data_IF_883147396012
#
_entry.id   IF_883147396012
#
_cell.length_a   1.000
_cell.length_b   1.000
_cell.length_c   1.000
_cell.angle_alpha   90.00
_cell.angle_beta   90.00
_cell.angle_gamma   90.00
#
_symmetry.space_group_name_H-M   'P 1'
#
loop_
_entity.id
_entity.type
_entity.pdbx_description
1 polymer ?
#
# COMPACT_ATOMS: atom_id res chain seq x y z
N UNK A 1 -0.10 17.55 -14.01
CA UNK A 1 0.06 16.04 -13.00
C UNK A 1 -1.62 16.32 -12.39
N UNK A 2 -1.91 17.65 -12.18
CA UNK A 2 -3.26 17.60 -11.73
C UNK A 2 -4.49 17.48 -12.38
N UNK A 3 -4.49 17.55 -13.38
CA UNK A 3 -5.35 17.23 -14.87
C UNK A 3 -5.71 15.88 -14.78
N UNK A 4 -4.18 15.05 -14.43
CA UNK A 4 -4.37 13.50 -14.40
C UNK A 4 -4.70 12.92 -13.58
N UNK A 5 -4.69 13.94 -12.24
CA UNK A 5 -5.78 13.10 -10.95
C UNK A 5 -7.26 13.07 -11.08
N UNK A 6 -7.74 14.14 -11.81
CA UNK A 6 -8.93 14.67 -12.05
C UNK A 6 -9.64 13.58 -13.15
N UNK A 7 -8.92 13.28 -13.97
CA UNK A 7 -9.62 12.02 -15.07
C UNK A 7 -9.51 10.82 -13.92
N UNK A 8 -8.25 10.65 -13.61
CA UNK A 8 -8.16 9.42 -12.56
C UNK A 8 -9.04 8.63 -11.24
N UNK A 9 -9.84 10.22 -10.85
CA UNK A 9 -10.78 10.04 -9.86
C UNK A 9 -11.90 9.85 -11.00
N UNK A 10 -12.49 10.27 -12.45
CA UNK A 10 -13.43 9.73 -12.89
C UNK A 10 -13.69 8.27 -13.31
N UNK A 11 -12.30 7.50 -13.38
CA UNK A 11 -12.49 6.19 -14.32
C UNK A 11 -12.25 5.57 -13.29
N UNK A 12 -12.12 5.91 -11.99
CA UNK A 12 -11.99 4.93 -10.69
C UNK A 12 -13.51 5.01 -10.40
N UNK A 13 -14.41 5.91 -10.50
CA UNK A 13 -15.83 6.24 -9.88
C UNK A 13 -16.52 5.20 -11.18
N UNK A 14 -16.36 5.13 -12.32
CA UNK A 14 -16.88 5.00 -13.70
C UNK A 14 -16.70 3.17 -13.41
N UNK A 15 -15.64 3.02 -12.85
CA UNK A 15 -15.01 0.99 -12.58
C UNK A 15 -15.54 0.58 -11.50
N UNK A 16 -16.04 1.31 -10.31
CA UNK A 16 -16.86 0.82 -9.42
C UNK A 16 -18.43 0.91 -9.88
N UNK A 17 -18.76 2.13 -10.60
CA UNK A 17 -20.17 2.07 -11.47
C UNK A 17 -20.44 0.49 -11.85
N UNK A 18 -19.68 0.21 -12.99
CA UNK A 18 -19.60 -1.25 -13.58
C UNK A 18 -19.10 -2.15 -12.86
N UNK A 19 -18.82 -2.24 -11.70
CA UNK A 19 -18.79 -3.45 -10.98
C UNK A 19 -20.04 -4.54 -10.44
N UNK A 20 -20.54 -4.01 -10.66
CA UNK A 20 -21.96 -4.92 -10.64
C UNK A 20 -22.51 -5.14 -11.89
N UNK A 21 -22.44 -4.81 -13.28
CA UNK A 21 -23.57 -4.64 -13.99
C UNK A 21 -22.86 -5.81 -14.82
N UNK A 22 -24.27 -6.15 -15.15
CA UNK A 22 -24.59 -7.72 -16.23
C UNK A 22 -23.55 -7.58 -17.63
N UNK A 23 -22.88 -8.11 -17.48
CA UNK A 23 -21.47 -8.05 -18.83
C UNK A 23 -20.23 -7.67 -18.31
N UNK A 24 -20.15 -6.77 -16.96
CA UNK A 24 -18.77 -6.37 -16.67
C UNK A 24 -18.32 -6.93 -15.34
N UNK A 25 -19.05 -8.18 -14.90
CA UNK A 25 -18.26 -8.98 -13.86
C UNK A 25 -16.77 -9.35 -14.18
N UNK A 26 -16.34 -9.42 -13.44
CA UNK A 26 -14.82 -9.64 -13.40
C UNK A 26 -14.37 -10.45 -11.96
N UNK A 27 -15.34 -10.76 -10.99
CA UNK A 27 -15.12 -11.65 -10.16
C UNK A 27 -15.14 -10.87 -8.80
N UNK A 28 -15.06 -9.83 -9.18
CA UNK A 28 -14.87 -8.88 -7.50
C UNK A 28 -13.38 -8.71 -7.90
N UNK A 29 -13.21 -7.14 -7.33
CA UNK A 29 -11.80 -6.22 -7.00
C UNK A 29 -11.50 -5.74 -6.00
N UNK A 30 -10.51 -6.62 -5.24
CA UNK A 30 -10.15 -5.56 -4.01
C UNK A 30 -9.41 -4.30 -4.21
N UNK A 31 -9.74 -3.42 -3.86
CA UNK A 31 -9.16 -1.91 -3.90
C UNK A 31 -8.41 -1.94 -3.04
N UNK A 32 -7.17 -1.24 -2.97
CA UNK A 32 -5.76 -1.15 -1.94
C UNK A 32 -5.68 0.34 -2.11
N UNK A 33 -6.03 1.15 -0.98
CA UNK A 33 -6.17 2.78 -0.92
C UNK A 33 -5.23 2.89 -0.07
N UNK A 34 -3.79 3.13 -0.19
CA UNK A 34 -2.73 3.84 0.64
C UNK A 34 -3.34 5.41 0.83
N UNK A 35 -3.70 5.39 2.02
CA UNK A 35 -4.55 6.51 2.69
C UNK A 35 -3.18 7.37 3.31
N UNK A 36 -2.04 7.63 3.44
CA UNK A 36 -1.10 8.28 4.01
C UNK A 36 -1.30 9.72 4.15
N UNK A 37 -2.90 10.20 4.15
CA UNK A 37 -3.02 11.56 4.08
C UNK A 37 -2.36 12.66 3.33
N UNK A 38 -1.45 12.71 2.48
CA UNK A 38 -1.06 13.73 1.91
C UNK A 38 -1.61 14.28 0.74
N UNK A 39 -1.99 15.56 0.78
CA UNK A 39 -2.43 16.25 -0.15
C UNK A 39 -1.35 17.69 -0.76
N UNK A 40 -0.55 17.63 -0.98
CA UNK A 40 0.67 18.54 -1.25
C UNK A 40 0.86 19.73 -0.10
N UNK A 41 0.12 20.67 -0.50
CA UNK A 41 -0.05 21.83 0.77
C UNK A 41 -1.17 21.70 1.58
N UNK A 42 -2.21 20.78 1.00
CA UNK A 42 -3.53 20.81 1.62
C UNK A 42 -3.75 19.88 2.91
N UNK A 43 -3.80 20.36 3.93
CA UNK A 43 -4.45 19.90 5.37
C UNK A 43 -5.46 18.50 5.00
N UNK A 44 -5.22 17.52 5.73
CA UNK A 44 -6.08 16.19 5.64
C UNK A 44 -7.41 16.92 5.55
N UNK A 45 -7.63 17.34 6.75
CA UNK A 45 -9.12 18.20 7.14
C UNK A 45 -10.01 18.79 5.84
N UNK A 46 -8.92 19.50 5.09
CA UNK A 46 -9.76 20.36 4.02
C UNK A 46 -10.12 19.32 2.59
N UNK A 47 -9.03 18.20 2.89
CA UNK A 47 -9.00 17.42 1.42
C UNK A 47 -9.99 17.12 0.79
N UNK A 48 -11.62 16.86 1.35
CA UNK A 48 -12.45 16.28 0.94
C UNK A 48 -13.94 16.47 1.81
N UNK A 49 -14.99 16.32 1.69
CA UNK A 49 -15.95 16.80 2.41
C UNK A 49 -16.66 14.89 3.49
N UNK A 50 -15.76 14.06 2.77
CA UNK A 50 -16.61 12.91 3.65
C UNK A 50 -15.09 12.87 4.90
N UNK A 51 -15.39 11.86 5.64
CA UNK A 51 -13.96 11.31 6.17
C UNK A 51 -12.97 10.73 5.61
N UNK A 52 -13.31 10.04 4.68
CA UNK A 52 -12.64 8.64 4.16
C UNK A 52 -12.55 8.79 2.42
N UNK A 53 -11.29 9.16 2.11
CA UNK A 53 -11.40 8.81 0.68
C UNK A 53 -11.92 7.54 -0.26
N UNK A 54 -12.17 6.61 0.51
CA UNK A 54 -12.96 5.54 0.19
C UNK A 54 -14.17 5.22 0.11
N UNK A 55 -15.14 6.59 0.88
CA UNK A 55 -16.28 7.00 0.76
C UNK A 55 -17.23 6.72 -0.48
N UNK A 56 -15.89 7.10 -1.35
CA UNK A 56 -17.04 6.61 -2.94
C UNK A 56 -17.25 5.63 -3.42
N UNK A 57 -16.94 4.30 -2.53
CA UNK A 57 -16.79 2.76 -2.64
C UNK A 57 -18.29 2.51 -2.08
N UNK A 58 -19.01 3.64 -1.03
CA UNK A 58 -20.37 3.69 -0.48
C UNK A 58 -21.17 3.51 -1.75
N UNK A 59 -21.26 3.93 -2.60
CA UNK A 59 -22.44 3.95 -3.75
C UNK A 59 -22.21 2.77 -4.11
N UNK A 60 -21.17 1.81 -4.23
CA UNK A 60 -21.80 0.00 -5.23
C UNK A 60 -21.91 -0.77 -3.96
N UNK A 61 -22.08 -0.58 -2.58
CA UNK A 61 -22.12 -1.10 -1.26
C UNK A 61 -20.99 -2.23 -1.09
N UNK A 62 -19.73 -1.71 -1.78
CA UNK A 62 -18.41 -2.45 -1.79
C UNK A 62 -18.42 -2.55 0.10
N UNK A 63 -17.86 -3.44 0.97
CA UNK A 63 -17.42 -3.19 1.94
C UNK A 63 -16.15 -2.82 2.19
N UNK A 64 -15.90 -1.70 3.13
CA UNK A 64 -14.68 -1.02 3.37
C UNK A 64 -14.19 -1.09 4.78
N UNK A 65 -12.72 -1.89 4.31
CA UNK A 65 -12.15 -2.05 5.96
C UNK A 65 -10.93 -1.03 5.99
N UNK A 66 -11.29 -0.32 6.98
CA UNK A 66 -10.26 0.59 7.54
C UNK A 66 -9.11 -0.46 8.80
N UNK A 67 -8.29 0.20 8.23
CA UNK A 67 -7.14 -0.62 8.52
C UNK A 67 -5.49 0.94 9.02
N UNK A 68 -5.02 0.32 10.28
CA UNK A 68 -3.90 1.40 10.68
C UNK A 68 -3.03 0.24 10.47
N UNK A 69 -2.11 1.35 9.75
CA UNK A 69 -0.85 0.93 8.48
C UNK A 69 0.27 0.30 9.59
N UNK A 70 0.21 0.83 10.86
CA UNK A 70 1.16 0.78 11.87
C UNK A 70 0.97 -0.49 12.64
N UNK A 71 -0.05 -1.41 12.45
CA UNK A 71 -0.29 -2.35 12.92
C UNK A 71 -0.25 -3.70 11.60
N UNK A 72 0.50 -4.34 11.38
CA UNK A 72 1.03 -5.38 10.78
C UNK A 72 0.53 -6.54 10.33
N UNK A 73 -0.52 -7.24 11.79
CA UNK A 73 -1.07 -8.28 11.88
C UNK A 73 -2.78 -7.75 11.55
N UNK A 74 -3.15 -6.53 11.69
CA UNK A 74 -4.24 -6.29 11.38
C UNK A 74 -4.44 -6.01 9.36
N UNK A 75 -3.54 -5.29 9.25
CA UNK A 75 -3.39 -5.51 7.47
C UNK A 75 -3.50 -6.71 6.82
N UNK A 76 -2.83 -7.87 7.65
CA UNK A 76 -2.65 -8.80 6.89
C UNK A 76 -4.09 -9.82 7.72
N UNK A 77 -4.44 -9.55 8.58
CA UNK A 77 -5.96 -9.97 8.87
C UNK A 77 -6.78 -8.89 7.85
N UNK A 78 -6.92 -7.81 7.47
CA UNK A 78 -8.24 -7.68 6.49
C UNK A 78 -7.81 -7.99 5.43
N UNK A 79 -6.54 -7.83 4.76
CA UNK A 79 -6.14 -8.21 3.71
C UNK A 79 -6.62 -10.25 3.21
N UNK A 80 -6.87 -10.98 4.24
CA UNK A 80 -7.27 -12.81 4.56
C UNK A 80 -8.75 -12.26 4.09
N UNK A 81 -9.58 -11.43 5.57
CA UNK A 81 -10.90 -11.09 4.95
C UNK A 81 -11.29 -10.48 3.58
N UNK A 82 -10.78 -9.63 3.05
CA UNK A 82 -10.88 -9.20 1.84
C UNK A 82 -10.64 -10.41 0.77
N UNK A 83 -10.20 -11.13 0.53
CA UNK A 83 -9.65 -12.31 -0.70
C UNK A 83 -10.95 -13.15 -0.31
N UNK A 84 -10.79 -13.43 1.07
CA UNK A 84 -12.47 -14.64 0.86
C UNK A 84 -13.25 -13.87 0.77
N UNK A 85 -13.59 -12.74 1.08
CA UNK A 85 -15.03 -12.28 0.81
C UNK A 85 -14.89 -12.40 -0.82
N UNK A 86 -14.06 -11.57 -1.08
CA UNK A 86 -14.19 -11.64 -2.93
C UNK A 86 -14.73 -12.68 -3.51
N UNK A 87 -13.67 -13.72 -2.99
CA UNK A 87 -13.56 -15.30 -3.21
C UNK A 87 -15.17 -16.02 -3.56
N UNK A 88 -15.68 -15.61 -2.16
CA UNK A 88 -16.96 -16.14 -1.86
C UNK A 88 -18.06 -15.67 -2.71
N UNK A 89 -18.11 -14.38 -2.58
CA UNK A 89 -19.39 -13.23 -3.51
C UNK A 89 -18.83 -13.18 -4.53
N UNK A 90 -18.15 -12.95 -5.68
CA UNK A 90 -17.60 -12.71 -6.09
C UNK A 90 -18.01 -10.61 -6.60
N UNK A 91 -17.54 -10.01 -5.65
CA UNK A 91 -17.68 -8.95 -5.55
C UNK A 91 -16.70 -7.73 -5.21
N UNK A 92 -16.62 -6.43 -5.36
CA UNK A 92 -16.08 -5.55 -4.67
C UNK A 92 -15.35 -5.45 -3.23
N UNK A 93 -14.05 -5.52 -3.02
CA UNK A 93 -13.99 -5.18 -1.46
C UNK A 93 -12.98 -3.73 -0.95
N UNK A 94 -12.93 -2.48 -0.48
CA UNK A 94 -12.02 -2.00 -0.01
C UNK A 94 -11.10 -2.20 1.30
N UNK A 95 -10.07 -1.69 0.70
CA UNK A 95 -8.78 -1.91 1.91
C UNK A 95 -8.20 -0.74 1.70
N UNK A 96 -8.70 0.39 2.95
CA UNK A 96 -8.15 1.75 3.18
C UNK A 96 -7.15 1.43 4.39
N UNK A 97 -5.89 1.11 4.26
CA UNK A 97 -4.48 1.88 4.66
C UNK A 97 -4.01 2.68 5.16
N UNK A 98 -4.73 2.84 6.64
CA UNK A 98 -4.76 4.41 6.87
C UNK A 98 -3.32 4.62 7.62
N UNK A 99 -2.48 5.62 6.81
CA UNK A 99 -0.69 5.39 7.32
C UNK A 99 -0.25 7.00 7.12
N UNK A 100 1.48 7.19 6.80
CA UNK A 100 1.78 8.14 6.36
C UNK A 100 2.81 8.25 5.29
N UNK A 101 3.71 8.92 4.98
CA UNK A 101 4.48 8.85 3.97
C UNK A 101 5.36 9.66 4.89
N UNK A 102 6.35 8.60 5.41
CA UNK A 102 7.71 9.03 6.02
C UNK A 102 8.67 9.72 4.87
N UNK A 103 8.82 10.09 3.59
CA UNK A 103 9.93 10.69 3.31
C UNK A 103 9.32 11.61 1.91
N UNK A 104 9.79 12.20 1.07
CA UNK A 104 9.20 13.24 0.26
C UNK A 104 8.81 12.08 -1.24
N UNK A 105 8.18 12.70 -2.20
CA UNK A 105 7.94 12.56 -2.93
C UNK A 105 8.82 11.52 -3.93
N UNK A 106 9.84 12.01 -4.06
CA UNK A 106 11.42 11.97 -4.04
C UNK A 106 12.24 12.22 -4.19
N UNK A 107 13.56 11.47 -4.40
CA UNK A 107 14.89 12.13 -3.48
C UNK A 107 15.49 13.83 -3.36
N UNK A 108 14.61 14.47 -4.33
CA UNK A 108 14.98 15.60 -4.38
C UNK A 108 14.12 16.79 -3.52
N UNK A 109 12.82 15.80 -3.01
CA UNK A 109 11.52 16.75 -2.59
C UNK A 109 11.93 16.59 -0.83
N UNK A 110 11.74 17.79 -0.44
CA UNK A 110 11.75 18.01 1.28
C UNK A 110 10.39 18.39 1.39
N UNK A 111 9.98 17.13 2.21
CA UNK A 111 8.42 17.26 2.35
C UNK A 111 7.73 18.29 3.44
N UNK A 112 8.97 18.54 4.53
CA UNK A 112 8.24 20.09 5.55
C UNK A 112 8.37 21.17 4.62
N UNK A 113 8.38 21.46 3.83
CA UNK A 113 8.73 22.71 3.20
C UNK A 113 6.76 23.40 2.70
N UNK A 114 5.89 21.75 2.50
CA UNK A 114 4.64 21.67 1.91
C UNK A 114 3.70 21.05 3.50
N UNK A 115 4.58 20.99 4.52
CA UNK A 115 3.65 20.29 5.36
C UNK A 115 4.54 20.23 6.41
N UNK A 116 4.76 21.20 7.50
CA UNK A 116 5.48 21.64 8.14
C UNK A 116 5.14 20.56 9.01
N UNK A 117 4.21 20.87 9.89
CA UNK A 117 3.42 20.34 11.03
C UNK A 117 3.33 18.57 11.20
N UNK A 118 2.64 18.16 9.61
CA UNK A 118 2.66 16.77 9.50
C UNK A 118 4.02 16.30 9.71
N UNK A 119 4.97 16.91 9.07
CA UNK A 119 6.36 16.22 9.04
C UNK A 119 6.77 16.40 10.57
N UNK A 120 6.87 17.09 10.96
CA UNK A 120 7.20 17.35 12.43
C UNK A 120 6.90 16.51 13.32
N UNK A 121 5.91 15.93 13.46
CA UNK A 121 4.97 14.43 14.04
C UNK A 121 5.54 13.38 13.34
N UNK A 122 5.73 13.41 11.93
CA UNK A 122 6.03 11.84 11.42
C UNK A 122 7.65 11.74 12.04
N UNK A 123 8.66 12.74 11.76
CA UNK A 123 9.85 12.86 12.13
C UNK A 123 10.16 11.77 13.11
N UNK A 124 9.00 12.50 14.37
CA UNK A 124 9.41 11.96 16.15
C UNK A 124 8.70 10.85 16.08
N UNK A 125 7.74 10.23 14.99
CA UNK A 125 7.42 8.81 15.11
C UNK A 125 8.02 7.39 14.78
N UNK A 126 8.17 6.51 15.93
CA UNK A 126 8.49 5.74 15.79
C UNK A 126 8.56 4.72 14.40
N UNK A 127 9.41 3.67 13.25
CA UNK A 127 8.81 2.88 12.26
C UNK A 127 7.73 1.91 13.01
N UNK A 128 7.13 1.52 11.82
CA UNK A 128 6.34 0.45 11.73
C UNK A 128 6.76 -0.74 12.03
N UNK A 129 8.13 -1.01 11.64
CA UNK A 129 8.94 -2.30 12.16
C UNK A 129 9.69 -1.97 13.69
N UNK A 130 9.92 -1.08 14.19
CA UNK A 130 10.21 -1.03 15.63
C UNK A 130 8.91 -0.97 16.37
N UNK A 131 7.94 -0.29 16.23
CA UNK A 131 6.57 -0.49 16.92
C UNK A 131 6.29 -2.10 16.92
N UNK A 132 6.49 -2.82 16.45
CA UNK A 132 6.07 -4.14 15.73
C UNK A 132 6.88 -5.43 16.89
N UNK A 133 8.29 -4.48 16.24
CA UNK A 133 9.53 -5.54 17.02
C UNK A 133 9.22 -5.40 18.79
N UNK A 134 8.90 -4.14 18.98
CA UNK A 134 8.57 -3.75 20.35
C UNK A 134 7.53 -5.19 21.04
N UNK A 135 6.08 -4.67 20.06
CA UNK A 135 5.28 -5.44 20.27
C UNK A 135 5.55 -7.22 20.60
N UNK A 136 5.90 -7.87 19.88
CA UNK A 136 6.80 -8.80 19.35
C UNK A 136 7.05 -9.54 20.62
N UNK A 137 8.35 -8.12 21.03
CA UNK A 137 8.89 -8.45 22.79
C UNK A 137 8.10 -8.50 23.73
N UNK A 138 7.50 -7.59 23.79
CA UNK A 138 6.51 -7.35 25.37
C UNK A 138 5.50 -8.67 25.62
N UNK A 139 4.97 -9.35 24.14
CA UNK A 139 4.38 -10.40 24.55
C UNK A 139 4.96 -11.58 24.55
N UNK A 140 6.29 -11.63 24.75
CA UNK A 140 7.40 -12.74 24.73
C UNK A 140 7.33 -13.50 23.85
N UNK A 141 6.84 -13.16 22.39
CA UNK A 141 7.06 -13.76 21.06
C UNK A 141 8.57 -14.21 20.65
N UNK A 142 9.38 -12.84 20.88
CA UNK A 142 10.66 -12.83 20.37
C UNK A 142 11.69 -12.09 21.63
N UNK A 143 12.64 -12.46 22.03
CA UNK A 143 13.40 -11.54 22.35
C UNK A 143 14.12 -10.45 21.88
N UNK A 144 14.48 -9.74 22.16
CA UNK A 144 15.53 -8.73 22.00
C UNK A 144 16.34 -8.71 21.34
N UNK A 145 17.51 -9.71 21.32
CA UNK A 145 18.17 -10.44 20.83
C UNK A 145 18.02 -10.75 19.24
N UNK A 146 16.92 -11.77 19.29
CA UNK A 146 16.44 -12.45 18.09
C UNK A 146 15.88 -11.10 17.40
N UNK A 147 14.80 -10.13 17.70
CA UNK A 147 14.27 -8.93 17.11
C UNK A 147 15.50 -8.17 16.23
N UNK A 148 16.73 -7.97 16.97
CA UNK A 148 18.00 -7.46 16.62
C UNK A 148 18.48 -8.41 15.71
N UNK A 149 18.54 -9.67 15.85
CA UNK A 149 19.37 -10.73 14.64
C UNK A 149 18.39 -10.75 13.62
N UNK A 150 16.80 -10.61 13.04
CA UNK A 150 16.28 -10.44 12.28
C UNK A 150 16.40 -8.99 11.33
N UNK A 151 16.85 -8.16 11.84
CA UNK A 151 17.56 -6.74 11.13
C UNK A 151 18.56 -7.15 10.15
N UNK A 152 19.75 -7.55 11.51
CA UNK A 152 21.11 -7.91 10.88
C UNK A 152 21.69 -8.84 9.97
N UNK A 153 20.46 -9.95 9.92
CA UNK A 153 20.44 -11.24 8.63
C UNK A 153 19.97 -10.40 7.31
N UNK A 154 18.94 -9.62 7.67
CA UNK A 154 18.22 -9.24 6.31
C UNK A 154 19.10 -8.02 5.79
N UNK A 155 19.98 -7.35 6.73
CA UNK A 155 20.79 -6.15 5.71
C UNK A 155 21.86 -7.01 5.31
N UNK A 156 22.58 -8.37 5.93
CA UNK A 156 23.49 -8.83 5.48
C UNK A 156 23.24 -9.19 4.38
N UNK A 157 22.09 -9.81 3.86
CA UNK A 157 21.03 -10.51 2.88
C UNK A 157 21.29 -9.14 1.79
N UNK A 158 20.91 -7.80 1.96
CA UNK A 158 20.58 -7.11 0.96
C UNK A 158 22.13 -6.48 0.38
N UNK A 159 23.19 -6.93 1.16
CA UNK A 159 24.39 -6.11 1.27
C UNK A 159 24.69 -6.99 0.05
N UNK A 160 24.85 -8.51 0.25
CA UNK A 160 25.30 -9.84 -0.81
C UNK A 160 24.38 -9.73 -1.97
N UNK A 161 22.81 -9.24 -2.18
CA UNK A 161 22.24 -8.95 -3.01
C UNK A 161 22.80 -7.74 -4.07
N UNK A 162 23.03 -6.51 -2.92
CA UNK A 162 23.86 -5.28 -3.83
C UNK A 162 25.03 -5.66 -4.99
N UNK A 163 26.16 -6.79 -4.32
CA UNK A 163 27.58 -6.94 -4.51
C UNK A 163 26.94 -7.83 -5.77
N UNK A 164 25.81 -8.91 -5.49
CA UNK A 164 25.88 -10.01 -6.82
C UNK A 164 25.32 -8.33 -7.64
N UNK A 165 24.60 -8.10 -7.47
CA UNK A 165 23.79 -6.83 -8.63
C UNK A 165 25.15 -6.00 -9.13
N UNK A 166 26.42 -5.87 -9.16
CA UNK A 166 27.15 -5.05 -9.61
C UNK A 166 27.83 -5.50 -10.78
N UNK A 167 27.55 -7.03 -10.66
CA UNK A 167 27.72 -7.95 -11.64
C UNK A 167 26.80 -8.20 -12.86
N UNK A 168 25.94 -8.40 -12.46
CA UNK A 168 24.58 -8.67 -13.31
C UNK A 168 24.65 -7.43 -14.65
N UNK A 169 24.25 -8.36 -15.90
CA UNK A 169 24.20 -8.08 -16.75
C UNK A 169 22.70 -8.79 -17.66
N UNK A 170 21.75 -7.89 -17.89
CA UNK A 170 20.64 -8.20 -18.27
C UNK A 170 20.81 -8.77 -19.65
N UNK A 171 20.28 -10.10 -19.74
CA UNK A 171 20.20 -11.05 -20.99
C UNK A 171 18.87 -10.53 -21.96
N UNK A 172 19.19 -10.28 -23.45
CA UNK A 172 18.19 -10.14 -24.46
C UNK A 172 16.99 -11.23 -24.03
N UNK A 173 17.36 -12.12 -23.54
CA UNK A 173 16.74 -13.44 -23.62
C UNK A 173 15.74 -13.52 -22.37
N UNK A 174 16.02 -12.57 -21.02
CA UNK A 174 14.93 -12.56 -19.98
C UNK A 174 13.79 -11.76 -20.33
N UNK A 175 13.42 -11.06 -21.27
CA UNK A 175 12.47 -10.83 -22.13
C UNK A 175 11.07 -11.88 -22.48
N UNK A 176 10.18 -11.87 -21.67
CA UNK A 176 9.36 -13.03 -22.02
C UNK A 176 9.25 -14.91 -21.57
N UNK A 177 10.93 -14.70 -20.90
CA UNK A 177 11.26 -15.63 -20.01
C UNK A 177 10.41 -16.41 -18.81
N UNK A 178 10.74 -17.11 -18.30
CA UNK A 178 9.87 -17.95 -16.37
C UNK A 178 8.81 -18.29 -17.03
N UNK A 179 7.66 -17.70 -16.30
CA UNK A 179 6.51 -17.80 -16.21
C UNK A 179 5.46 -17.15 -17.25
N UNK A 180 6.14 -16.68 -18.51
CA UNK A 180 5.77 -16.35 -19.93
C UNK A 180 6.59 -16.66 -20.67
N UNK A 181 7.29 -17.70 -20.86
CA UNK A 181 7.63 -18.59 -22.05
C UNK A 181 6.68 -19.42 -22.36
N UNK A 182 5.86 -19.69 -24.07
CA UNK A 182 5.24 -19.99 -24.33
C UNK A 182 3.93 -19.02 -24.76
N UNK A 183 4.11 -17.39 -23.92
CA UNK A 183 3.75 -16.93 -24.67
C UNK A 183 4.03 -16.10 -26.09
N UNK A 184 2.68 -16.12 -27.10
CA UNK A 184 3.52 -15.52 -28.12
C UNK A 184 2.38 -13.85 -29.05
N UNK A 185 3.35 -12.57 -29.16
CA UNK A 185 2.48 -11.95 -29.77
C UNK A 185 1.75 -12.37 -31.11
N UNK A 186 0.63 -12.64 -30.79
CA UNK A 186 0.45 -13.37 -32.34
C UNK A 186 -0.65 -11.85 -32.67
#
# INVERSE_FOLDING_TARGET
>A
LLESRGLGDVYKRQTFAFSALRGYRTGGTIHIVVNNQIGFTTSPHYSRSSPYPTDVAKMVMAPIFHVNGDDPEAVVHAARIAIEFRQAFGCDVVLDFFCYRRFGHNEGDEPMFTQPLMYKTISGHPTTRALYADKLVADGTLTAEQAQQIVDDRIAHLDNEFEAGTGYRPNKADWLEGSWSGMSTA
#
